data_IF_675046749089
#
_entry.id   IF_675046749089
#
_cell.length_a   1.000
_cell.length_b   1.000
_cell.length_c   1.000
_cell.angle_alpha   90.00
_cell.angle_beta   90.00
_cell.angle_gamma   90.00
#
_symmetry.space_group_name_H-M   'P 1'
#
loop_
_entity.id
_entity.type
_entity.pdbx_description
1 polymer ?
#
# COMPACT_ATOMS: atom_id res chain seq x y z
N UNK A 1 7.60 -2.02 13.57
CA UNK A 1 6.57 -1.15 12.80
C UNK A 1 5.39 -0.12 13.63
N UNK A 2 4.43 -1.41 14.26
CA UNK A 2 3.20 -0.11 14.49
C UNK A 2 3.90 0.58 15.71
N UNK A 3 4.57 0.19 16.59
CA UNK A 3 4.81 1.30 17.89
C UNK A 3 5.86 2.38 17.30
N UNK A 4 6.29 2.36 16.29
CA UNK A 4 7.16 3.36 15.76
C UNK A 4 6.21 4.60 15.08
N UNK A 5 4.93 4.32 14.78
CA UNK A 5 4.07 5.28 14.05
C UNK A 5 3.19 5.41 15.42
N UNK A 6 3.33 4.93 16.61
CA UNK A 6 2.44 5.36 17.59
C UNK A 6 0.85 4.88 17.44
N UNK A 7 1.09 3.77 16.65
CA UNK A 7 -0.39 3.39 16.82
C UNK A 7 -1.27 2.10 17.93
N UNK A 8 -2.19 2.56 18.42
CA UNK A 8 -2.17 2.11 19.34
C UNK A 8 -3.05 0.96 19.32
N UNK A 9 -3.31 0.53 18.39
CA UNK A 9 -4.36 -0.84 17.84
C UNK A 9 -3.25 -2.13 17.58
N UNK A 10 -3.54 -3.12 17.51
CA UNK A 10 -2.95 -4.36 17.09
C UNK A 10 -3.44 -4.90 15.54
N UNK A 11 -2.69 -5.56 15.02
CA UNK A 11 -3.14 -6.29 14.05
C UNK A 11 -4.84 -6.98 14.32
N UNK A 12 -4.79 -7.49 15.22
CA UNK A 12 -5.93 -8.18 15.67
C UNK A 12 -7.14 -7.52 15.80
N UNK A 13 -7.15 -6.07 16.31
CA UNK A 13 -7.86 -5.43 16.55
C UNK A 13 -8.65 -5.15 15.09
N UNK A 14 -7.60 -4.83 14.30
CA UNK A 14 -7.80 -4.31 13.05
C UNK A 14 -8.21 -5.48 12.27
N UNK A 15 -8.02 -6.39 12.44
CA UNK A 15 -8.78 -7.76 11.78
C UNK A 15 -10.41 -7.84 12.50
N UNK A 16 -10.82 -8.19 13.33
CA UNK A 16 -11.73 -7.64 14.32
C UNK A 16 -12.79 -7.15 13.73
N UNK A 17 -12.18 -5.61 13.65
CA UNK A 17 -12.61 -4.28 13.30
C UNK A 17 -13.53 -4.55 11.81
N UNK A 18 -12.60 -4.82 10.71
CA UNK A 18 -13.11 -5.31 9.28
C UNK A 18 -14.10 -6.48 9.33
N UNK A 19 -13.64 -7.25 9.85
CA UNK A 19 -14.82 -8.65 9.92
C UNK A 19 -16.44 -8.22 10.46
N UNK A 20 -16.01 -7.43 11.49
CA UNK A 20 -17.35 -6.95 11.75
C UNK A 20 -18.21 -6.08 10.56
N UNK A 21 -17.29 -4.81 9.92
CA UNK A 21 -17.89 -4.02 8.82
C UNK A 21 -18.43 -4.92 7.95
N UNK A 22 -17.44 -6.09 7.74
CA UNK A 22 -18.29 -7.22 6.34
C UNK A 22 -19.09 -7.56 6.65
N UNK A 23 -19.70 -7.92 7.92
CA UNK A 23 -20.92 -8.82 8.52
C UNK A 23 -21.86 -7.83 7.86
N UNK A 24 -22.06 -6.66 7.78
CA UNK A 24 -22.69 -5.54 7.22
C UNK A 24 -22.89 -4.94 5.87
N UNK A 25 -22.21 -5.95 4.98
CA UNK A 25 -21.77 -5.96 3.80
C UNK A 25 -21.41 -3.82 3.48
N UNK A 26 -20.54 -3.14 4.22
CA UNK A 26 -19.77 -2.60 4.05
C UNK A 26 -18.65 -2.73 3.33
N UNK A 27 -18.26 -1.60 2.52
CA UNK A 27 -16.95 -1.88 1.80
C UNK A 27 -16.02 -1.24 3.06
N UNK A 28 -14.63 -1.89 2.57
CA UNK A 28 -13.68 -1.72 3.71
C UNK A 28 -12.28 -1.20 2.65
N UNK A 29 -11.64 -0.30 2.85
CA UNK A 29 -10.73 0.49 2.37
C UNK A 29 -9.28 0.18 3.28
N UNK A 30 -8.22 -0.17 3.08
CA UNK A 30 -7.06 -0.03 3.76
C UNK A 30 -6.15 0.62 3.24
N UNK A 31 -5.54 1.20 4.17
CA UNK A 31 -4.57 2.33 3.72
C UNK A 31 -3.22 1.70 4.71
N UNK A 32 -1.93 1.65 3.44
CA UNK A 32 -0.90 1.33 4.11
C UNK A 32 0.68 1.98 3.30
N UNK A 33 1.48 2.50 4.44
CA UNK A 33 2.61 3.29 4.29
C UNK A 33 3.65 1.86 4.22
N UNK A 34 4.78 2.15 3.28
CA UNK A 34 6.06 1.23 3.05
C UNK A 34 7.19 2.48 2.77
N UNK A 35 8.29 1.80 3.67
CA UNK A 35 9.88 2.54 3.17
C UNK A 35 9.50 3.54 4.78
N UNK A 36 8.85 3.35 6.13
CA UNK A 36 9.21 4.34 7.13
C UNK A 36 10.80 4.05 7.64
N UNK A 37 11.29 5.35 8.19
CA UNK A 37 12.62 4.81 8.80
C UNK A 37 12.38 3.84 9.43
N UNK A 38 13.80 3.29 9.25
CA UNK A 38 14.10 1.69 9.82
C UNK A 38 13.39 0.57 9.11
N UNK A 39 12.94 0.92 8.25
CA UNK A 39 11.69 -0.43 7.42
C UNK A 39 12.54 -1.12 6.35
N UNK A 40 12.77 -2.46 6.59
CA UNK A 40 13.63 -3.50 6.06
C UNK A 40 12.99 -3.63 5.16
N UNK A 41 13.32 -4.68 3.83
CA UNK A 41 12.81 -5.05 2.84
C UNK A 41 11.60 -6.16 3.17
N UNK A 42 12.12 -7.02 4.12
CA UNK A 42 11.26 -7.77 4.34
C UNK A 42 9.74 -7.53 5.57
N UNK A 43 9.95 -6.69 6.29
CA UNK A 43 9.08 -5.82 6.70
C UNK A 43 7.85 -5.28 6.00
N UNK A 44 8.79 -4.40 4.78
CA UNK A 44 7.72 -4.42 3.64
C UNK A 44 7.07 -5.24 3.10
N UNK A 45 7.63 -6.53 2.99
CA UNK A 45 6.91 -7.35 2.50
C UNK A 45 5.68 -8.19 3.84
N UNK A 46 6.24 -8.22 5.06
CA UNK A 46 5.05 -8.38 5.73
C UNK A 46 3.65 -7.42 5.64
N UNK A 47 3.77 -6.37 5.52
CA UNK A 47 3.06 -5.00 5.33
C UNK A 47 2.16 -5.40 4.42
N UNK A 48 2.92 -6.07 3.08
CA UNK A 48 2.22 -6.31 2.09
C UNK A 48 1.11 -7.15 2.17
N UNK A 49 2.10 -8.39 2.66
CA UNK A 49 1.34 -10.01 3.03
C UNK A 49 0.31 -9.39 4.18
N UNK A 50 0.04 -8.46 5.04
CA UNK A 50 -0.60 -7.98 6.03
C UNK A 50 -2.26 -7.50 4.43
N UNK A 51 -1.85 -6.86 4.12
CA UNK A 51 -3.02 -6.21 3.36
C UNK A 51 -3.39 -7.25 2.39
N UNK A 52 -2.83 -7.63 1.30
CA UNK A 52 -2.94 -9.16 1.54
C UNK A 52 -3.79 -9.76 2.47
N UNK A 53 -3.54 -10.39 3.63
CA UNK A 53 -4.51 -11.83 4.09
C UNK A 53 -5.79 -10.59 4.54
N UNK A 54 -6.44 -9.48 4.39
CA UNK A 54 -7.63 -8.56 4.85
C UNK A 54 -8.63 -8.66 3.87
N UNK A 55 -9.65 -8.60 4.47
CA UNK A 55 -11.09 -8.95 3.35
C UNK A 55 -11.18 -7.50 3.19
N UNK A 56 -10.56 -7.11 2.39
CA UNK A 56 -10.51 -5.54 1.89
C UNK A 56 -11.14 -5.38 0.97
N UNK A 57 -11.61 -4.10 0.41
CA UNK A 57 -12.25 -4.23 -1.17
C UNK A 57 -11.40 -3.34 -2.13
N UNK A 58 -10.35 -2.53 -1.20
CA UNK A 58 -9.67 -1.94 -1.59
C UNK A 58 -8.44 -1.53 -0.76
N UNK A 59 -7.24 -1.01 -1.55
CA UNK A 59 -5.97 -0.36 -1.19
C UNK A 59 -5.67 0.63 -1.49
N UNK A 60 -4.76 0.94 -0.33
CA UNK A 60 -4.06 2.62 -0.66
C UNK A 60 -2.43 2.42 -0.32
N UNK A 61 -1.67 2.25 -1.28
CA UNK A 61 -0.12 2.07 -0.72
C UNK A 61 0.50 3.07 -1.50
N UNK A 62 1.46 3.88 0.17
CA UNK A 62 1.91 5.37 -0.07
C UNK A 62 3.24 4.84 0.16
N UNK A 63 4.30 5.40 -0.12
CA UNK A 63 5.74 5.70 0.16
C UNK A 63 5.38 6.86 1.77
N UNK A 64 6.63 6.63 2.44
CA UNK A 64 6.49 7.71 3.70
C UNK A 64 7.02 9.22 3.40
N UNK A 65 6.16 9.54 3.94
CA UNK A 65 6.71 11.46 3.49
C UNK A 65 6.71 11.82 5.02
N UNK A 66 7.91 12.40 4.85
CA UNK A 66 8.55 12.64 6.06
C UNK A 66 8.58 14.47 6.24
N UNK A 67 6.83 14.48 6.91
CA UNK A 67 6.61 15.91 7.31
C UNK A 67 6.97 17.17 8.28
N UNK A 68 7.23 18.02 7.94
CA UNK A 68 7.68 18.95 9.32
C UNK A 68 7.18 18.82 10.46
N UNK A 69 7.87 18.86 11.27
CA UNK A 69 7.38 19.16 12.79
C UNK A 69 7.34 18.12 13.02
N UNK A 70 7.33 16.61 12.49
CA UNK A 70 6.76 15.41 13.12
C UNK A 70 8.26 14.44 13.76
N UNK A 71 8.01 13.99 14.89
CA UNK A 71 8.58 13.02 15.00
C UNK A 71 9.33 12.01 14.29
N UNK A 72 8.97 11.71 13.40
CA UNK A 72 9.51 10.87 12.23
C UNK A 72 10.38 11.66 11.00
N UNK A 73 10.04 13.04 11.21
CA UNK A 73 10.70 13.54 9.87
C UNK A 73 12.49 13.28 10.66
N UNK A 74 12.64 13.51 12.39
CA UNK A 74 13.85 13.62 12.76
C UNK A 74 14.95 12.02 12.71
N UNK A 75 13.88 11.40 12.76
CA UNK A 75 14.31 9.85 12.44
C UNK A 75 14.47 9.34 11.04
N UNK A 76 13.73 10.17 10.17
CA UNK A 76 14.12 9.56 8.30
C UNK A 76 15.31 10.87 8.24
N UNK A 77 15.90 11.73 8.95
CA UNK A 77 17.25 12.55 8.62
C UNK A 77 18.17 11.57 8.98
N UNK A 78 18.15 10.64 9.87
CA UNK A 78 18.70 9.54 10.67
C UNK A 78 19.00 8.35 9.74
N UNK A 79 18.06 7.98 9.00
CA UNK A 79 17.82 6.51 8.55
C UNK A 79 17.74 6.37 6.51
N UNK A 80 18.08 7.63 6.10
CA UNK A 80 18.08 7.50 4.89
C UNK A 80 18.09 9.09 4.45
N UNK A 81 17.70 9.38 3.13
CA UNK A 81 17.73 10.79 2.55
C UNK A 81 16.31 10.84 2.36
N UNK A 82 16.20 12.86 2.79
CA UNK A 82 14.86 13.15 2.80
C UNK A 82 15.47 14.52 1.97
N UNK A 83 14.10 14.53 1.33
CA UNK A 83 14.25 15.48 0.32
C UNK A 83 13.91 16.90 0.61
N UNK A 84 14.68 18.31 0.29
CA UNK A 84 14.58 19.52 0.39
C UNK A 84 13.45 20.46 -0.50
N UNK A 85 12.99 19.21 -1.35
CA UNK A 85 12.50 20.44 -2.47
C UNK A 85 11.10 19.94 -2.10
N UNK A 86 9.98 20.72 -2.21
CA UNK A 86 8.45 20.57 -1.21
C UNK A 86 7.74 19.79 -2.78
N UNK A 87 8.06 20.55 -4.31
CA UNK A 87 7.34 19.51 -5.36
C UNK A 87 7.96 18.15 -5.21
N UNK A 88 8.49 17.43 -4.22
CA UNK A 88 9.05 15.98 -3.84
C UNK A 88 7.94 15.20 -3.20
N UNK A 89 7.03 16.06 -2.50
CA UNK A 89 5.52 15.91 -1.43
C UNK A 89 4.80 15.75 -2.10
N UNK A 90 4.56 15.87 -3.29
CA UNK A 90 3.08 15.74 -4.15
C UNK A 90 2.53 14.38 -4.40
N UNK A 91 3.25 13.39 -3.59
CA UNK A 91 2.57 12.03 -3.66
C UNK A 91 2.85 11.55 -5.22
N UNK A 92 3.37 12.43 -6.46
CA UNK A 92 4.22 11.68 -7.33
C UNK A 92 4.90 10.59 -7.33
N UNK A 93 4.93 9.35 -8.16
CA UNK A 93 5.87 8.32 -8.29
C UNK A 93 7.31 8.46 -8.48
N UNK A 94 7.70 10.13 -9.15
CA UNK A 94 9.12 9.84 -9.73
C UNK A 94 9.91 10.58 -9.16
N UNK A 95 9.40 11.07 -7.69
CA UNK A 95 10.01 12.10 -7.10
C UNK A 95 9.63 11.68 -5.38
N UNK A 96 9.65 10.55 -4.68
CA UNK A 96 10.18 10.77 -3.26
C UNK A 96 10.53 11.30 -2.52
N UNK A 97 9.92 12.30 -1.75
CA UNK A 97 10.50 12.84 -0.80
C UNK A 97 11.47 11.95 1.07
N UNK A 98 11.07 10.81 0.58
CA UNK A 98 12.27 9.83 1.30
C UNK A 98 12.57 8.80 0.93
N UNK A 99 13.54 8.36 1.29
CA UNK A 99 14.41 7.09 0.52
C UNK A 99 14.97 6.46 1.93
N UNK A 100 14.67 5.05 2.56
CA UNK A 100 15.48 4.59 3.60
C UNK A 100 16.83 4.00 3.05
N UNK A 101 17.64 4.27 3.71
CA UNK A 101 19.05 3.58 3.74
C UNK A 101 19.14 2.03 3.63
N UNK A 102 19.90 2.04 2.12
CA UNK A 102 19.97 0.08 1.78
C UNK A 102 18.39 -0.25 1.07
N UNK A 103 17.51 0.65 0.99
CA UNK A 103 16.50 0.24 0.13
C UNK A 103 16.63 0.88 -1.11
N UNK A 104 16.47 1.75 -1.62
CA UNK A 104 16.57 2.50 -2.94
C UNK A 104 14.93 2.77 -3.43
N UNK A 105 15.05 4.12 -4.14
CA UNK A 105 13.66 4.49 -4.55
C UNK A 105 13.30 3.34 -5.57
N UNK A 106 14.23 2.74 -6.43
CA UNK A 106 13.37 1.87 -7.42
C UNK A 106 12.96 1.11 -6.77
N UNK A 107 13.43 -0.06 -5.60
CA UNK A 107 12.77 -1.05 -4.62
C UNK A 107 11.39 -0.17 -4.27
N UNK A 108 11.76 0.89 -3.44
CA UNK A 108 10.09 0.96 -3.18
C UNK A 108 9.11 1.50 -3.82
N UNK A 109 9.35 1.44 -5.41
CA UNK A 109 8.15 2.04 -6.32
C UNK A 109 7.71 0.45 -6.90
N UNK A 110 9.09 -0.14 -6.96
CA UNK A 110 8.55 -1.73 -7.37
C UNK A 110 8.13 -2.59 -5.99
N UNK A 111 8.06 -2.26 -5.26
CA UNK A 111 6.97 -2.56 -3.86
C UNK A 111 5.77 -2.26 -3.79
N UNK A 112 5.70 -1.17 -4.13
CA UNK A 112 4.47 -0.05 -4.24
C UNK A 112 3.73 -0.72 -5.47
N UNK A 113 4.01 -0.82 -6.52
CA UNK A 113 3.32 -1.43 -7.74
C UNK A 113 3.00 -3.10 -7.25
N UNK A 114 3.76 -3.96 -6.85
CA UNK A 114 3.85 -5.53 -6.42
C UNK A 114 2.85 -5.66 -5.84
N UNK A 115 2.51 -4.40 -4.82
CA UNK A 115 1.61 -4.48 -3.68
C UNK A 115 -0.44 -4.73 -4.20
N UNK A 116 -0.23 -3.49 -5.37
CA UNK A 116 -1.29 -3.46 -6.22
C UNK A 116 -1.23 -4.26 -7.06
N UNK A 117 -0.44 -4.66 -7.87
CA UNK A 117 -0.78 -6.03 -8.39
C UNK A 117 -0.92 -7.24 -7.85
N UNK A 118 -0.23 -7.61 -6.90
CA UNK A 118 -1.01 -9.18 -6.05
C UNK A 118 -2.40 -8.83 -5.49
N UNK A 119 -2.49 -7.75 -4.75
CA UNK A 119 -4.24 -7.14 -4.30
C UNK A 119 -4.87 -7.48 -5.58
N UNK A 120 -4.60 -6.72 -7.32
CA UNK A 120 -5.60 -6.38 -7.76
C UNK A 120 -6.12 -8.04 -8.54
N UNK A 121 -4.95 -8.67 -8.43
CA UNK A 121 -4.76 -10.09 -8.97
C UNK A 121 -5.77 -11.64 -8.13
N UNK A 122 -6.29 -10.89 -6.88
CA UNK A 122 -6.40 -11.73 -6.25
C UNK A 122 -8.41 -12.54 -6.42
N UNK A 123 -7.59 -14.16 -6.60
CA UNK A 123 -9.05 -14.44 -7.19
C UNK A 123 -10.34 -14.19 -6.44
N UNK A 124 -10.22 -13.43 -5.40
CA UNK A 124 -11.73 -13.49 -4.75
C UNK A 124 -12.08 -11.58 -5.36
N UNK A 125 -11.22 -10.99 -5.29
CA UNK A 125 -11.20 -9.88 -5.60
C UNK A 125 -11.64 -9.50 -7.41
N UNK A 126 -11.03 -10.66 -8.39
CA UNK A 126 -11.57 -10.83 -9.34
C UNK A 126 -12.31 -11.03 -9.68
N UNK A 127 -13.02 -11.96 -9.24
CA UNK A 127 -14.57 -12.63 -9.30
C UNK A 127 -15.62 -11.96 -9.03
N UNK A 128 -15.17 -10.75 -8.15
CA UNK A 128 -16.04 -9.74 -7.13
C UNK A 128 -16.31 -8.56 -8.16
N UNK A 129 -14.98 -8.04 -8.53
CA UNK A 129 -15.40 -7.14 -9.66
C UNK A 129 -15.84 -7.44 -11.16
N UNK A 130 -15.52 -8.86 -11.76
CA UNK A 130 -16.08 -9.32 -13.00
C UNK A 130 -17.18 -9.31 -12.87
N UNK A 131 -17.59 -9.73 -12.08
CA UNK A 131 -19.35 -10.16 -11.67
C UNK A 131 -20.09 -8.86 -11.77
N UNK A 132 -19.93 -7.67 -11.19
CA UNK A 132 -20.26 -6.30 -11.25
C UNK A 132 -20.12 -5.85 -12.83
N UNK A 133 -19.47 -6.44 -13.85
CA UNK A 133 -19.58 -6.06 -15.16
C UNK A 133 -21.19 -6.56 -15.67
N UNK A 134 -21.96 -5.80 -15.75
CA UNK A 134 -23.54 -6.10 -16.71
C UNK A 134 -22.82 -6.09 -18.13
N UNK A 135 -21.99 -5.32 -18.83
CA UNK A 135 -21.83 -4.81 -20.04
C UNK A 135 -20.73 -5.78 -20.90
N UNK A 136 -20.67 -6.68 -21.29
CA UNK A 136 -19.79 -7.50 -22.19
C UNK A 136 -18.40 -6.53 -22.71
N UNK A 137 -18.57 -5.67 -23.15
CA UNK A 137 -17.17 -4.93 -23.80
C UNK A 137 -16.69 -4.30 -22.23
N UNK A 138 -16.78 -3.94 -21.29
CA UNK A 138 -16.65 -3.36 -20.04
C UNK A 138 -15.65 -5.32 -19.46
N UNK A 139 -16.16 -5.85 -19.12
CA UNK A 139 -15.76 -6.99 -19.12
C UNK A 139 -14.51 -7.85 -20.11
N UNK A 140 -14.70 -7.57 -21.11
CA UNK A 140 -13.44 -7.77 -22.62
C UNK A 140 -12.22 -6.61 -21.82
N UNK A 141 -12.62 -5.28 -21.79
CA UNK A 141 -11.74 -4.25 -21.23
C UNK A 141 -11.38 -4.79 -20.00
N UNK A 142 -11.76 -5.15 -18.82
CA UNK A 142 -10.92 -5.82 -17.93
C UNK A 142 -10.34 -7.33 -17.91
N UNK A 143 -10.77 -8.00 -18.88
CA UNK A 143 -9.64 -9.41 -18.95
C UNK A 143 -8.54 -8.70 -19.50
N UNK A 144 -8.53 -7.93 -20.66
CA UNK A 144 -7.56 -6.33 -21.22
C UNK A 144 -6.41 -6.33 -20.24
N UNK A 145 -6.89 -5.56 -19.56
CA UNK A 145 -6.66 -4.89 -18.10
C UNK A 145 -5.72 -5.93 -17.33
N UNK A 146 -6.33 -7.12 -16.87
CA UNK A 146 -5.51 -8.21 -16.25
C UNK A 146 -4.49 -9.09 -16.67
N UNK A 147 -4.50 -8.96 -17.94
CA UNK A 147 -3.57 -9.36 -18.71
C UNK A 147 -2.82 -8.50 -19.22
N UNK A 148 -2.63 -7.32 -19.28
CA UNK A 148 -1.49 -6.40 -18.76
C UNK A 148 -0.98 -6.35 -17.49
N UNK A 149 -1.57 -6.33 -16.62
CA UNK A 149 -0.98 -6.73 -15.28
C UNK A 149 -0.44 -8.21 -15.02
N UNK A 150 -0.12 -8.93 -15.57
CA UNK A 150 0.11 -10.34 -16.07
C UNK A 150 1.50 -10.02 -16.76
N UNK A 151 1.43 -9.82 -17.92
CA UNK A 151 2.81 -9.25 -18.84
C UNK A 151 3.89 -8.11 -18.79
N UNK A 152 3.69 -7.18 -17.66
CA UNK A 152 4.56 -5.93 -17.26
C UNK A 152 5.15 -6.50 -16.28
#
# INVERSE_FOLDING_TARGET
MLKLINKKLSIEDTRKGITLIKKHDIEVMGSFILGLPTETKEEMEMTINLALSLPLDGISVFTFTPFPQTPLRELAFQNGMVSERWTNYSGHPSTLPFIPEGIGQEYLLRAQTRAYRKFLLRPSYLIRHLATFTDPKIFVKGLKFIKALLFK
#
